data_IF_903271288717
#
_entry.id   IF_903271288717
#
_cell.length_a   1.000
_cell.length_b   1.000
_cell.length_c   1.000
_cell.angle_alpha   90.00
_cell.angle_beta   90.00
_cell.angle_gamma   90.00
#
_symmetry.space_group_name_H-M   'P 1'
#
loop_
_entity.id
_entity.type
_entity.pdbx_description
1 polymer ?
#
# COMPACT_ATOMS: atom_id res chain seq x y z
N UNK A 1 -37.04 46.02 46.17
CA UNK A 1 -37.93 45.55 45.26
C UNK A 1 -36.96 44.75 44.33
N UNK A 2 -36.85 43.70 43.99
CA UNK A 2 -35.67 43.10 43.75
C UNK A 2 -36.21 42.71 41.85
N UNK A 3 -35.43 42.91 40.79
CA UNK A 3 -35.30 44.22 39.65
C UNK A 3 -36.20 42.30 39.08
N UNK A 4 -37.44 42.17 38.22
CA UNK A 4 -36.98 40.82 37.37
C UNK A 4 -36.53 40.94 36.43
N UNK A 5 -35.42 40.08 36.36
CA UNK A 5 -34.72 39.51 34.62
C UNK A 5 -35.52 39.29 33.84
N UNK A 6 -35.42 40.03 32.41
CA UNK A 6 -36.34 40.50 31.82
C UNK A 6 -35.49 38.84 30.94
N UNK A 7 -35.81 37.33 30.98
CA UNK A 7 -35.32 36.10 29.97
C UNK A 7 -35.90 36.75 28.42
N UNK A 8 -34.81 36.93 27.56
CA UNK A 8 -35.36 36.94 26.26
C UNK A 8 -35.13 35.85 26.06
N UNK A 9 -36.78 35.19 25.28
CA UNK A 9 -36.62 34.16 24.68
C UNK A 9 -36.15 34.40 23.19
N UNK A 10 -35.24 32.76 22.69
CA UNK A 10 -34.94 32.96 21.64
C UNK A 10 -36.26 33.47 20.43
N UNK A 11 -36.63 33.84 19.42
CA UNK A 11 -37.37 33.76 18.26
C UNK A 11 -36.97 32.53 17.24
N UNK A 12 -38.48 32.36 16.68
CA UNK A 12 -38.47 31.31 15.35
C UNK A 12 -37.62 31.39 14.39
N UNK A 13 -37.64 32.94 14.06
CA UNK A 13 -37.33 33.94 12.53
C UNK A 13 -35.60 33.70 13.17
N UNK A 14 -35.10 34.01 14.35
CA UNK A 14 -33.75 33.70 14.57
C UNK A 14 -33.31 32.08 14.14
N UNK A 15 -34.00 31.42 14.83
CA UNK A 15 -33.77 30.05 14.14
C UNK A 15 -33.38 29.42 12.69
N UNK A 16 -34.63 30.26 11.95
CA UNK A 16 -34.70 29.69 10.62
C UNK A 16 -33.64 30.60 9.81
N UNK A 17 -33.12 31.48 10.25
CA UNK A 17 -32.43 32.46 9.12
C UNK A 17 -31.06 31.39 9.77
N UNK A 18 -31.18 30.90 10.70
CA UNK A 18 -29.59 30.40 11.20
C UNK A 18 -29.04 29.26 10.13
N UNK A 19 -30.39 28.16 10.62
CA UNK A 19 -30.61 26.90 10.11
C UNK A 19 -30.23 27.18 8.64
N UNK A 20 -30.55 28.05 7.81
CA UNK A 20 -30.72 28.63 6.30
C UNK A 20 -29.17 28.58 5.90
N UNK A 21 -28.34 29.44 6.95
CA UNK A 21 -27.02 30.05 6.54
C UNK A 21 -26.65 28.71 6.82
N UNK A 22 -26.38 27.76 7.62
CA UNK A 22 -25.81 26.47 8.05
C UNK A 22 -26.21 25.64 6.89
N UNK A 23 -27.38 25.62 6.24
CA UNK A 23 -27.35 24.73 5.11
C UNK A 23 -26.68 25.25 3.95
N UNK A 24 -26.38 26.19 3.61
CA UNK A 24 -25.50 27.03 2.64
C UNK A 24 -24.23 26.34 2.86
N UNK A 25 -23.63 26.50 3.91
CA UNK A 25 -22.54 26.34 4.06
C UNK A 25 -22.27 24.70 4.38
N UNK A 26 -23.00 24.03 4.66
CA UNK A 26 -22.98 22.93 4.45
C UNK A 26 -23.02 21.88 3.21
N UNK A 27 -23.72 22.53 2.36
CA UNK A 27 -23.83 22.06 0.72
C UNK A 27 -22.12 22.69 0.27
N UNK A 28 -21.52 23.68 0.13
CA UNK A 28 -19.90 23.96 -0.03
C UNK A 28 -19.09 22.75 1.09
N UNK A 29 -19.26 22.73 1.98
CA UNK A 29 -18.16 22.09 3.03
C UNK A 29 -17.89 20.59 2.89
N UNK A 30 -18.95 19.74 2.69
CA UNK A 30 -19.70 18.91 2.72
C UNK A 30 -18.55 17.81 1.60
N UNK A 31 -18.94 18.25 0.21
CA UNK A 31 -17.78 17.56 -0.32
C UNK A 31 -16.82 17.77 -0.54
N UNK A 32 -16.38 18.80 0.11
CA UNK A 32 -14.92 19.34 -0.01
C UNK A 32 -13.97 18.88 1.66
N UNK A 33 -14.57 18.32 2.35
CA UNK A 33 -14.14 17.50 3.09
C UNK A 33 -14.55 16.24 3.19
N UNK A 34 -14.80 15.55 2.59
CA UNK A 34 -15.46 14.04 2.16
C UNK A 34 -14.18 13.77 0.96
N UNK A 35 -13.30 14.88 0.14
CA UNK A 35 -12.80 14.70 -1.10
C UNK A 35 -11.24 14.81 0.03
N UNK A 36 -11.09 15.61 0.71
CA UNK A 36 -9.63 15.52 2.13
C UNK A 36 -9.49 14.72 2.74
N UNK A 37 -10.74 13.90 3.40
CA UNK A 37 -10.58 12.23 3.94
C UNK A 37 -9.99 11.26 2.50
N UNK A 38 -10.64 11.60 1.40
CA UNK A 38 -9.92 10.54 0.63
C UNK A 38 -8.69 10.88 0.18
N UNK A 39 -8.07 11.64 0.07
CA UNK A 39 -6.79 12.31 -0.17
C UNK A 39 -5.64 11.47 0.96
N UNK A 40 -6.21 12.51 1.89
CA UNK A 40 -5.37 11.80 3.03
C UNK A 40 -5.61 10.10 3.51
N UNK A 41 -6.74 9.11 3.03
CA UNK A 41 -6.56 7.98 3.01
C UNK A 41 -5.78 7.27 1.89
N UNK A 42 -5.97 7.99 0.40
CA UNK A 42 -4.98 7.63 -0.93
C UNK A 42 -3.31 8.11 -0.40
N UNK A 43 -2.93 8.68 0.79
CA UNK A 43 -1.64 8.74 0.83
C UNK A 43 -0.78 7.81 1.48
N UNK A 44 -1.54 7.70 2.50
CA UNK A 44 -1.56 5.63 2.79
C UNK A 44 -0.50 4.93 2.61
N UNK A 45 -1.57 4.35 1.38
CA UNK A 45 -1.54 3.95 0.51
C UNK A 45 0.01 4.45 -0.12
N UNK A 46 0.31 5.32 -0.56
CA UNK A 46 1.76 5.34 -1.38
C UNK A 46 2.75 5.41 -0.39
N UNK A 47 2.72 5.73 1.00
CA UNK A 47 3.35 5.36 2.10
C UNK A 47 3.59 3.37 2.04
N UNK A 48 2.83 3.19 2.25
CA UNK A 48 2.90 1.49 2.39
C UNK A 48 3.20 0.47 1.06
N UNK A 49 3.47 1.11 0.03
CA UNK A 49 3.66 1.19 -1.17
C UNK A 49 5.11 1.32 -1.48
N UNK A 50 5.44 2.47 -0.52
CA UNK A 50 7.15 2.68 -0.62
C UNK A 50 7.62 1.53 0.47
N UNK A 51 7.12 1.24 1.50
CA UNK A 51 7.34 0.34 2.75
C UNK A 51 8.01 -1.24 1.97
N UNK A 52 7.36 -1.39 1.23
CA UNK A 52 6.86 -2.68 0.49
C UNK A 52 8.36 -2.53 -0.44
N UNK A 53 8.74 -1.39 -1.57
CA UNK A 53 9.01 -1.83 -1.93
C UNK A 53 10.74 -1.57 -1.89
N UNK A 54 10.86 -0.60 -0.37
CA UNK A 54 12.47 0.03 0.37
C UNK A 54 12.45 -1.64 1.02
N UNK A 55 11.21 -2.35 1.27
CA UNK A 55 11.53 -3.60 2.60
C UNK A 55 12.58 -4.63 0.92
N UNK A 56 12.14 -4.57 -0.21
CA UNK A 56 12.55 -5.57 -1.46
C UNK A 56 13.88 -4.86 -1.46
N UNK A 57 14.24 -3.94 -1.05
CA UNK A 57 15.35 -3.69 -1.94
C UNK A 57 16.54 -3.51 -0.98
N UNK A 58 16.02 -3.23 0.44
CA UNK A 58 16.97 -3.65 2.00
C UNK A 58 17.41 -5.30 1.59
N UNK A 59 16.23 -6.07 1.25
CA UNK A 59 16.48 -7.32 1.40
C UNK A 59 17.23 -7.80 0.47
N UNK A 60 17.07 -6.98 -1.01
CA UNK A 60 18.36 -7.54 -1.65
C UNK A 60 19.89 -7.01 -1.35
N UNK A 61 19.74 -5.75 -0.88
CA UNK A 61 21.37 -5.07 -0.60
C UNK A 61 21.83 -6.20 0.12
N UNK A 62 20.89 -7.10 1.17
CA UNK A 62 21.57 -7.49 1.96
C UNK A 62 22.29 -9.14 1.91
N UNK A 63 23.55 -8.74 2.43
CA UNK A 63 24.23 -10.69 2.20
C UNK A 63 23.36 -11.56 2.96
N UNK A 64 23.57 -12.83 2.58
CA UNK A 64 22.91 -13.84 3.72
C UNK A 64 23.69 -14.90 3.41
N UNK A 65 24.30 -15.28 4.73
CA UNK A 65 24.48 -16.65 5.28
C UNK A 65 23.72 -17.56 4.91
N UNK A 66 23.74 -18.56 4.77
CA UNK A 66 22.55 -19.62 5.35
C UNK A 66 23.32 -20.15 5.92
N UNK A 67 22.62 -21.09 6.84
CA UNK A 67 23.20 -22.31 7.71
C UNK A 67 24.36 -23.15 7.17
N UNK A 68 24.62 -23.44 5.98
CA UNK A 68 25.99 -23.76 5.16
C UNK A 68 27.07 -23.26 5.31
N UNK A 69 27.11 -21.81 5.88
CA UNK A 69 28.14 -20.85 6.19
C UNK A 69 28.50 -20.19 4.93
N UNK A 70 27.92 -20.30 3.78
CA UNK A 70 27.77 -19.57 2.45
C UNK A 70 26.97 -18.58 2.55
N UNK A 71 28.09 -17.22 2.01
CA UNK A 71 27.40 -16.00 1.34
C UNK A 71 26.85 -16.30 -0.29
N UNK A 72 25.41 -15.93 -0.12
CA UNK A 72 24.89 -16.19 -1.80
C UNK A 72 24.41 -14.55 -1.90
N UNK A 73 24.16 -14.86 -3.56
CA UNK A 73 24.12 -13.50 -4.16
C UNK A 73 23.11 -12.82 -3.47
N UNK A 74 22.60 -11.38 -3.34
CA UNK A 74 21.59 -10.54 -3.43
C UNK A 74 20.47 -10.96 -4.80
N UNK A 75 19.31 -11.23 -3.70
CA UNK A 75 18.12 -12.04 -3.91
C UNK A 75 16.67 -11.14 -3.87
N UNK A 76 16.08 -11.02 -4.90
CA UNK A 76 14.35 -10.61 -4.37
C UNK A 76 13.46 -11.85 -3.65
N UNK A 77 12.61 -11.51 -2.49
CA UNK A 77 11.98 -12.73 -2.38
C UNK A 77 10.62 -13.09 -3.41
N UNK A 78 10.25 -14.28 -3.28
CA UNK A 78 9.12 -15.22 -3.86
C UNK A 78 8.03 -14.33 -3.72
N UNK A 79 7.36 -14.61 -4.71
CA UNK A 79 5.71 -13.85 -5.44
C UNK A 79 5.09 -14.81 -3.89
N UNK A 80 3.95 -13.95 -3.13
CA UNK A 80 2.66 -14.32 -2.18
C UNK A 80 1.39 -14.21 -2.62
N UNK A 81 0.80 -14.05 -2.18
CA UNK A 81 -0.79 -14.30 -2.08
C UNK A 81 -1.35 -12.98 -1.58
N UNK A 82 -2.06 -12.70 -2.48
CA UNK A 82 -2.78 -10.64 -1.87
C UNK A 82 -3.30 -11.03 -0.43
N UNK A 83 -3.19 -10.39 0.52
CA UNK A 83 -3.79 -10.45 1.43
C UNK A 83 -4.64 -8.80 1.71
N UNK A 84 -5.72 -9.39 2.28
CA UNK A 84 -7.02 -8.06 2.49
C UNK A 84 -8.93 -8.60 2.02
N UNK A 85 -9.19 -7.97 1.80
CA UNK A 85 -10.27 -8.47 1.13
C UNK A 85 -10.40 -8.43 -0.26
N UNK A 86 -11.34 -9.23 -0.75
CA UNK A 86 -11.27 -9.23 -2.61
C UNK A 86 -12.21 -8.13 -2.93
N UNK A 87 -11.53 -8.16 -4.56
CA UNK A 87 -11.50 -6.78 -5.09
C UNK A 87 -13.41 -6.46 -4.80
N UNK A 88 -14.03 -7.26 -5.05
CA UNK A 88 -15.84 -6.79 -4.76
C UNK A 88 -15.89 -6.36 -3.55
N UNK A 89 -15.34 -6.18 -2.42
CA UNK A 89 -15.66 -5.21 -1.48
C UNK A 89 -14.52 -4.44 -0.91
N UNK A 90 -13.99 -3.66 -1.62
CA UNK A 90 -13.05 -2.77 -1.32
C UNK A 90 -13.17 -1.30 -0.96
N UNK A 91 -14.97 -0.97 -0.57
CA UNK A 91 -15.79 0.07 0.08
C UNK A 91 -14.95 1.47 0.90
N UNK A 92 -13.31 1.50 0.54
CA UNK A 92 -12.92 2.37 1.42
C UNK A 92 -13.35 2.29 2.98
N UNK A 93 -13.13 1.56 3.50
CA UNK A 93 -13.21 1.16 5.04
C UNK A 93 -12.04 0.86 5.52
N UNK A 94 -11.88 0.99 6.42
CA UNK A 94 -10.21 0.68 7.48
C UNK A 94 -10.18 -0.67 7.21
N UNK A 95 -9.55 -1.51 7.42
CA UNK A 95 -9.19 -2.82 7.57
C UNK A 95 -8.11 -3.92 8.22
N UNK A 96 -8.03 -4.46 9.07
CA UNK A 96 -7.04 -4.82 9.54
C UNK A 96 -6.47 -6.40 8.47
N UNK A 97 -5.04 -5.94 8.26
CA UNK A 97 -4.57 -7.07 7.49
C UNK A 97 -4.58 -8.51 8.61
N UNK A 98 -5.48 -9.41 7.63
CA UNK A 98 -4.80 -10.76 8.15
C UNK A 98 -4.09 -11.83 7.52
N UNK A 99 -2.76 -11.99 7.98
CA UNK A 99 -2.10 -12.75 7.16
C UNK A 99 -2.22 -14.41 7.35
N UNK A 100 -1.47 -15.13 5.94
CA UNK A 100 -1.79 -16.86 6.45
C UNK A 100 -0.27 -16.44 7.04
N UNK A 101 0.10 -17.74 7.72
CA UNK A 101 1.35 -17.50 8.46
C UNK A 101 2.71 -18.20 7.16
N UNK A 102 2.45 -18.55 5.95
CA UNK A 102 3.47 -18.35 4.87
C UNK A 102 3.41 -17.42 4.51
N UNK A 103 2.57 -16.38 4.43
CA UNK A 103 3.00 -14.63 4.03
C UNK A 103 3.21 -13.80 5.26
N UNK A 104 3.16 -14.31 6.43
CA UNK A 104 3.99 -13.51 7.68
C UNK A 104 5.39 -13.94 7.34
N UNK A 105 5.69 -15.17 7.03
CA UNK A 105 7.52 -15.10 7.57
C UNK A 105 8.13 -14.52 6.41
N UNK A 106 7.40 -14.13 4.87
CA UNK A 106 7.79 -13.64 3.86
C UNK A 106 7.90 -11.83 3.69
N UNK A 107 6.50 -11.52 4.73
CA UNK A 107 6.80 -10.10 5.22
C UNK A 107 7.55 -9.33 6.28
N UNK A 108 8.22 -10.74 7.15
CA UNK A 108 8.93 -10.49 7.79
C UNK A 108 10.17 -10.13 7.52
N UNK A 109 10.31 -11.32 6.36
CA UNK A 109 11.61 -10.69 5.68
C UNK A 109 12.21 -10.06 4.68
N UNK A 110 11.66 -9.44 4.48
CA UNK A 110 11.32 -8.14 3.73
C UNK A 110 11.28 -6.89 4.92
N UNK A 111 10.61 -6.89 6.02
CA UNK A 111 10.45 -5.93 7.10
C UNK A 111 8.49 -5.14 6.53
N UNK A 112 8.21 -5.68 6.31
CA UNK A 112 7.14 -5.32 5.52
C UNK A 112 5.89 -5.54 6.32
N UNK A 113 5.60 -5.65 7.47
CA UNK A 113 4.07 -5.71 8.52
C UNK A 113 3.71 -4.71 8.69
N UNK A 114 2.73 -4.77 8.20
CA UNK A 114 0.92 -4.17 8.63
C UNK A 114 0.63 -4.40 9.61
N UNK A 115 0.84 -3.45 10.86
CA UNK A 115 0.24 -3.92 12.32
C UNK A 115 -0.80 -3.21 12.53
N UNK A 116 -1.53 -2.44 12.12
CA UNK A 116 -2.62 -0.87 12.07
C UNK A 116 -3.45 -1.28 10.95
N UNK A 117 -4.58 -0.91 11.06
CA UNK A 117 -5.79 -0.43 9.82
C UNK A 117 -5.60 0.01 9.02
N UNK A 118 -5.60 -0.21 7.63
CA UNK A 118 -5.28 0.17 6.42
C UNK A 118 -6.53 -0.23 5.51
N UNK A 119 -6.61 1.25 4.71
CA UNK A 119 -7.65 1.37 3.59
C UNK A 119 -7.66 0.43 2.41
N UNK A 120 -6.41 -0.30 1.91
CA UNK A 120 -6.15 -0.76 0.97
C UNK A 120 -5.42 -2.02 0.95
N UNK A 121 -6.13 -2.65 0.11
CA UNK A 121 -5.63 -4.51 -0.46
C UNK A 121 -4.19 -4.42 -0.72
N UNK A 122 -3.26 -4.83 -0.25
CA UNK A 122 -2.04 -5.21 -0.60
C UNK A 122 -1.13 -6.75 -1.35
N UNK A 123 -0.44 -6.88 -2.30
CA UNK A 123 -0.23 -7.43 -2.26
C UNK A 123 1.60 -7.08 -2.86
N UNK A 124 2.31 -8.16 -2.76
CA UNK A 124 3.77 -8.29 -3.77
C UNK A 124 3.88 -9.61 -4.34
N UNK A 125 4.39 -9.20 -5.82
CA UNK A 125 4.44 -10.34 -6.76
C UNK A 125 5.90 -9.84 -7.36
N UNK A 126 6.06 -11.06 -7.86
CA UNK A 126 7.65 -10.86 -9.07
C UNK A 126 7.21 -12.24 -10.04
N UNK A 127 7.74 -11.77 -11.24
CA UNK A 127 7.99 -12.81 -12.25
C UNK A 127 7.82 -14.12 -11.69
N UNK A 128 7.87 -15.32 -13.12
CA UNK A 128 8.10 -16.51 -12.26
C UNK A 128 9.65 -16.89 -12.20
N UNK A 129 10.53 -15.43 -12.08
CA UNK A 129 12.33 -16.00 -12.36
C UNK A 129 12.26 -16.29 -10.84
N UNK A 130 11.49 -15.83 -10.10
CA UNK A 130 11.42 -15.59 -8.36
C UNK A 130 11.08 -16.62 -7.65
N UNK A 131 10.27 -18.26 -8.21
CA UNK A 131 9.77 -18.75 -7.76
C UNK A 131 11.06 -19.44 -6.23
N UNK A 132 10.62 -20.34 -5.35
CA UNK A 132 11.01 -20.72 -4.22
C UNK A 132 12.19 -22.07 -4.79
N UNK A 133 12.13 -22.82 -5.71
CA UNK A 133 13.35 -22.92 -6.77
C UNK A 133 14.61 -22.59 -6.87
N UNK A 134 14.30 -21.62 -7.60
CA UNK A 134 15.14 -20.33 -7.92
C UNK A 134 15.71 -19.51 -6.16
N UNK A 135 14.95 -19.76 -5.42
CA UNK A 135 15.70 -19.36 -4.17
C UNK A 135 16.56 -20.27 -2.89
N UNK A 136 15.93 -21.70 -3.48
CA UNK A 136 17.29 -22.76 -3.20
C UNK A 136 18.23 -22.90 -3.71
N UNK A 137 18.17 -22.99 -5.00
CA UNK A 137 19.17 -23.35 -5.71
C UNK A 137 20.07 -22.14 -5.39
N UNK A 138 21.42 -22.49 -5.33
CA UNK A 138 22.67 -21.45 -5.26
C UNK A 138 22.54 -21.00 -6.40
N UNK A 139 22.47 -20.81 -8.11
CA UNK A 139 22.86 -20.53 -8.95
C UNK A 139 21.43 -20.18 -9.78
N UNK A 140 21.44 -18.80 -9.69
CA UNK A 140 20.38 -18.52 -10.91
C UNK A 140 21.35 -18.46 -12.40
N UNK A 141 21.55 -19.67 -12.98
CA UNK A 141 21.75 -20.50 -13.70
C UNK A 141 21.82 -19.84 -15.40
N UNK A 142 21.28 -18.44 -15.45
CA UNK A 142 21.17 -17.69 -16.93
C UNK A 142 21.62 -15.75 -16.40
N UNK A 143 21.89 -15.40 -17.18
CA UNK A 143 21.68 -14.16 -17.39
C UNK A 143 20.02 -13.89 -17.75
N UNK A 144 19.61 -13.25 -16.70
CA UNK A 144 18.14 -13.48 -16.29
C UNK A 144 18.06 -11.38 -15.89
N UNK A 145 16.62 -10.92 -16.93
CA UNK A 145 16.08 -10.04 -16.12
C UNK A 145 14.58 -10.48 -15.42
N UNK A 146 14.42 -9.73 -14.07
CA UNK A 146 13.59 -9.70 -13.12
C UNK A 146 12.57 -8.61 -12.95
N UNK A 147 11.27 -9.46 -12.58
CA UNK A 147 10.30 -7.31 -12.43
C UNK A 147 10.01 -7.65 -11.18
N UNK A 148 9.78 -7.17 -10.21
CA UNK A 148 8.79 -7.40 -9.02
C UNK A 148 7.81 -6.10 -8.45
N UNK A 149 6.69 -6.42 -8.28
CA UNK A 149 5.63 -5.10 -7.73
C UNK A 149 5.16 -5.27 -6.97
N UNK A 150 4.97 -3.97 -6.07
CA UNK A 150 4.39 -4.45 -4.57
C UNK A 150 2.48 -3.43 -5.33
N UNK A 151 1.69 -3.90 -4.86
CA UNK A 151 0.66 -3.39 -5.62
C UNK A 151 -0.67 -3.36 -4.97
N UNK A 152 -1.01 -2.60 -4.78
CA UNK A 152 -2.70 -1.69 -4.01
C UNK A 152 -3.63 -1.51 -4.35
N UNK A 153 -4.90 -2.09 -4.04
CA UNK A 153 -6.14 -2.09 -4.52
C UNK A 153 -7.33 -1.29 -3.40
N UNK A 154 -7.92 -0.60 -3.63
CA UNK A 154 -8.85 0.59 -2.86
C UNK A 154 -10.12 1.14 -3.56
N UNK A 155 -11.18 0.97 -3.21
CA UNK A 155 -12.39 1.67 -3.68
C UNK A 155 -12.41 2.89 -2.47
N UNK A 156 -11.83 4.03 -2.65
CA UNK A 156 -12.63 4.76 -1.82
C UNK A 156 -13.55 5.84 -1.44
N UNK A 157 -14.12 5.90 -2.39
CA UNK A 157 -15.40 6.50 -3.08
C UNK A 157 -16.74 5.52 -3.22
N UNK A 158 -16.73 4.24 -2.76
CA UNK A 158 -17.25 3.49 -3.03
C UNK A 158 -18.39 3.18 -4.17
N UNK A 159 -17.60 3.56 -5.21
CA UNK A 159 -18.58 3.68 -6.65
C UNK A 159 -18.47 1.98 -7.80
N UNK A 160 -17.70 1.51 -6.77
CA UNK A 160 -17.65 -0.57 -7.48
C UNK A 160 -16.71 0.08 -8.73
N UNK A 161 -15.91 0.30 -8.55
CA UNK A 161 -14.46 1.10 -9.58
C UNK A 161 -13.32 0.83 -8.37
N UNK A 162 -12.31 -0.38 -8.58
CA UNK A 162 -11.28 -0.40 -8.10
C UNK A 162 -9.84 0.20 -8.55
N UNK A 163 -9.51 1.21 -7.84
CA UNK A 163 -8.29 1.53 -8.24
C UNK A 163 -7.20 1.09 -7.63
N UNK A 164 -6.42 1.30 -8.83
CA UNK A 164 -4.89 0.34 -8.82
C UNK A 164 -3.56 1.18 -8.81
N UNK A 165 -3.06 0.82 -7.91
CA UNK A 165 -1.79 1.40 -7.67
C UNK A 165 -0.42 0.30 -7.46
N UNK A 166 0.55 0.63 -8.52
CA UNK A 166 1.63 -0.69 -8.87
C UNK A 166 2.74 0.61 -8.20
N UNK A 167 4.01 -0.08 -7.40
CA UNK A 167 5.21 0.41 -7.72
C UNK A 167 6.46 -0.99 -7.42
N UNK A 168 7.40 -0.32 -8.42
CA UNK A 168 7.73 -1.86 -8.56
C UNK A 168 9.11 -1.43 -8.98
N UNK A 169 10.08 -2.58 -9.21
CA UNK A 169 11.42 -2.44 -10.61
C UNK A 169 12.10 -3.49 -11.04
N UNK A 170 13.19 -3.62 -11.90
CA UNK A 170 13.48 -4.51 -12.67
C UNK A 170 14.78 -4.86 -12.22
N UNK A 171 15.16 -5.96 -11.68
CA UNK A 171 16.52 -6.70 -11.53
C UNK A 171 17.18 -6.93 -12.86
N UNK A 172 18.49 -7.08 -12.75
CA UNK A 172 19.01 -7.71 -13.85
C UNK A 172 20.48 -8.56 -12.96
N UNK A 173 20.82 -10.13 -13.65
CA UNK A 173 21.73 -11.02 -13.56
C UNK A 173 23.02 -10.02 -14.25
N UNK A 174 24.01 -9.74 -13.50
CA UNK A 174 24.96 -9.26 -14.45
C UNK A 174 26.30 -10.06 -15.08
N UNK A 175 26.51 -11.03 -14.23
CA UNK A 175 27.79 -12.03 -14.26
C UNK A 175 27.88 -12.77 -13.21
N UNK A 176 28.53 -14.30 -13.63
CA UNK A 176 28.71 -15.51 -12.87
C UNK A 176 30.28 -14.99 -12.75
N UNK A 177 30.69 -14.83 -11.62
CA UNK A 177 31.99 -14.96 -10.79
C UNK A 177 32.34 -16.07 -10.27
N UNK A 178 33.51 -16.52 -9.79
CA UNK A 178 33.47 -17.70 -9.33
C UNK A 178 33.62 -17.19 -7.49
N UNK A 179 32.76 -17.70 -6.78
CA UNK A 179 32.18 -16.95 -5.56
C UNK A 179 30.94 -16.64 -5.67
N UNK A 180 29.97 -16.49 -6.92
CA UNK A 180 28.81 -15.71 -6.95
C UNK A 180 28.15 -15.20 -7.81
N UNK A 181 26.87 -14.61 -7.99
CA UNK A 181 26.54 -13.65 -9.11
C UNK A 181 26.31 -12.47 -8.66
N UNK A 182 26.42 -11.26 -9.49
CA UNK A 182 26.28 -10.06 -8.72
C UNK A 182 24.59 -9.79 -10.29
N UNK A 183 24.04 -9.55 -9.22
CA UNK A 183 22.66 -8.60 -9.88
C UNK A 183 22.27 -7.02 -9.63
N UNK A 184 22.02 -6.31 -10.10
CA UNK A 184 21.87 -5.17 -10.18
C UNK A 184 20.21 -4.87 -9.96
N UNK A 185 20.03 -3.74 -9.29
CA UNK A 185 18.40 -3.30 -9.32
C UNK A 185 18.64 -2.24 -10.28
N UNK A 186 17.37 -1.49 -10.87
CA UNK A 186 17.09 -0.66 -11.53
C UNK A 186 16.17 0.61 -10.45
N UNK A 187 16.00 1.79 -10.86
CA UNK A 187 15.41 2.47 -9.66
C UNK A 187 13.82 2.19 -10.35
N UNK A 188 12.63 1.61 -9.56
CA UNK A 188 11.41 1.92 -9.55
C UNK A 188 10.67 3.16 -9.49
N UNK A 189 9.76 3.19 -10.27
CA UNK A 189 8.49 4.06 -10.21
C UNK A 189 7.38 3.92 -9.81
N UNK A 190 6.92 4.37 -9.07
CA UNK A 190 5.03 4.37 -8.58
C UNK A 190 4.14 4.55 -9.78
N UNK A 191 2.82 3.41 -10.56
CA UNK A 191 2.58 3.51 -11.30
C UNK A 191 1.29 3.57 -10.89
N UNK A 192 0.17 4.30 -11.53
CA UNK A 192 -1.15 4.66 -11.36
C UNK A 192 -2.21 4.01 -12.48
N UNK A 193 -2.05 2.69 -12.61
CA UNK A 193 -2.57 1.74 -14.35
C UNK A 193 -4.16 2.06 -14.43
N UNK A 194 -5.13 2.89 -13.44
CA UNK A 194 -5.86 3.60 -14.01
C UNK A 194 -6.29 4.96 -13.53
N UNK A 195 -5.86 5.52 -14.73
CA UNK A 195 -6.05 6.94 -13.95
C UNK A 195 -6.94 7.77 -14.60
N UNK A 196 -8.42 7.18 -14.52
CA UNK A 196 -9.76 7.51 -14.53
C UNK A 196 -10.57 7.34 -13.72
N UNK A 197 -10.37 8.49 -12.20
CA UNK A 197 -11.36 8.80 -11.58
C UNK A 197 -11.11 8.93 -10.04
N UNK A 198 -9.95 8.57 -10.02
CA UNK A 198 -9.96 8.10 -7.92
C UNK A 198 -9.60 9.29 -7.28
N UNK A 199 -10.25 10.36 -7.16
CA UNK A 199 -10.59 11.36 -5.79
C UNK A 199 -11.88 11.97 -6.16
#
# INVERSE_FOLDING_TARGET
MKPRSHRKGFTLIELMVVVAVVGILAAVAIPAFIKYIRTSKASELGENLERCYKGVVDYFDKPRMFADGTARASRVPGSFARVGRADAALDGSSYFITYAAADLTTYSDISWVLRDAVYASYQYQCNSSCNAANMVAANFTGTGTGIFECRAWTDLDNDNIVGHWTKGSSWIVEATVAGGQVASLRAGAVWHDNASGDW
#
